data_IF_992611127529
#
_entry.id   IF_992611127529
#
_cell.length_a   1.000
_cell.length_b   1.000
_cell.length_c   1.000
_cell.angle_alpha   90.00
_cell.angle_beta   90.00
_cell.angle_gamma   90.00
#
_symmetry.space_group_name_H-M   'P 1'
#
loop_
_entity.id
_entity.type
_entity.pdbx_description
1 polymer ?
#
# COMPACT_ATOMS: atom_id res chain seq x y z
N UNK A 1 -51.50 57.69 -2.89
CA UNK A 1 -50.21 57.95 -3.97
C UNK A 1 -49.32 56.97 -4.24
N UNK A 2 -49.36 56.47 -5.50
CA UNK A 2 -48.56 55.25 -6.20
C UNK A 2 -47.93 54.45 -5.37
N UNK A 3 -48.28 53.81 -5.62
CA UNK A 3 -47.55 52.27 -6.79
C UNK A 3 -45.47 52.14 -6.56
N UNK A 4 -45.80 51.09 -5.73
CA UNK A 4 -44.63 50.34 -6.53
C UNK A 4 -44.83 48.46 -5.80
N UNK A 5 -45.17 48.18 -6.89
CA UNK A 5 -44.82 46.54 -7.16
C UNK A 5 -43.63 46.13 -7.96
N UNK A 6 -42.80 45.16 -7.73
CA UNK A 6 -43.56 43.87 -7.76
C UNK A 6 -42.50 42.63 -7.24
N UNK A 7 -42.88 41.05 -6.81
CA UNK A 7 -42.32 40.35 -7.66
C UNK A 7 -42.07 39.09 -6.35
N UNK A 8 -42.56 37.78 -6.95
CA UNK A 8 -42.72 36.57 -6.39
C UNK A 8 -41.65 35.79 -5.78
N UNK A 9 -41.88 35.03 -4.98
CA UNK A 9 -40.68 33.82 -4.70
C UNK A 9 -41.62 32.76 -4.33
N UNK A 10 -41.76 31.89 -5.49
CA UNK A 10 -41.54 30.37 -5.85
C UNK A 10 -41.79 29.51 -4.30
N UNK A 11 -42.33 28.71 -4.60
CA UNK A 11 -42.36 27.11 -4.83
C UNK A 11 -42.34 26.62 -3.85
N UNK A 12 -43.34 26.16 -2.65
CA UNK A 12 -43.61 25.06 -1.60
C UNK A 12 -43.43 23.59 -3.15
N UNK A 13 -42.22 22.94 -2.51
CA UNK A 13 -42.35 21.38 -3.05
C UNK A 13 -41.71 20.58 -2.20
N UNK A 14 -42.23 20.11 -2.23
CA UNK A 14 -42.27 18.82 -0.64
C UNK A 14 -41.32 18.35 -0.58
N UNK A 15 -40.53 18.14 0.64
CA UNK A 15 -39.80 17.24 0.78
C UNK A 15 -40.40 15.85 0.62
N UNK A 16 -39.79 15.58 -0.56
CA UNK A 16 -39.99 13.90 -0.84
C UNK A 16 -39.15 13.03 0.00
N UNK A 17 -39.63 12.52 0.70
CA UNK A 17 -38.73 11.57 2.09
C UNK A 17 -38.48 9.98 1.23
N UNK A 18 -37.28 10.13 0.14
CA UNK A 18 -36.90 8.91 0.00
C UNK A 18 -36.47 7.95 0.57
N UNK A 19 -37.57 7.37 1.98
CA UNK A 19 -38.07 5.91 2.71
C UNK A 19 -37.57 4.92 1.39
N UNK A 20 -36.21 4.39 1.36
CA UNK A 20 -35.69 3.47 0.79
C UNK A 20 -34.18 3.04 0.41
N UNK A 21 -33.96 2.98 1.65
CA UNK A 21 -32.30 2.80 1.14
C UNK A 21 -32.01 0.93 2.49
N UNK A 22 -32.07 0.08 1.63
CA UNK A 22 -32.37 -1.06 2.61
C UNK A 22 -30.84 -2.04 2.92
N UNK A 23 -30.68 -1.32 4.32
CA UNK A 23 -29.80 -2.15 5.37
C UNK A 23 -28.05 -2.88 4.41
N UNK A 24 -27.77 -1.96 3.81
CA UNK A 24 -26.58 -2.06 3.26
C UNK A 24 -25.50 -1.04 3.04
N UNK A 25 -25.31 -0.82 4.10
CA UNK A 25 -23.70 0.62 4.34
C UNK A 25 -23.62 0.38 3.16
N UNK A 26 -22.99 0.67 1.95
CA UNK A 26 -21.97 0.83 1.10
C UNK A 26 -20.56 0.70 1.93
N UNK A 27 -19.93 -0.24 2.31
CA UNK A 27 -18.52 0.34 2.59
C UNK A 27 -17.23 0.79 1.75
N UNK A 28 -16.94 2.03 1.91
CA UNK A 28 -16.55 2.80 0.62
C UNK A 28 -14.65 2.68 1.23
N UNK A 29 -14.27 0.84 0.53
CA UNK A 29 -12.93 1.21 1.10
C UNK A 29 -11.68 1.62 -0.04
N UNK A 30 -12.42 2.90 -0.57
CA UNK A 30 -11.25 3.27 -1.60
C UNK A 30 -11.56 2.85 -3.20
N UNK A 31 -11.57 1.50 -3.75
CA UNK A 31 -11.62 0.67 -4.82
C UNK A 31 -12.28 -0.34 -4.11
N UNK A 32 -13.41 -0.67 -5.36
CA UNK A 32 -13.80 -2.44 -4.96
C UNK A 32 -13.32 -3.73 -5.17
N UNK A 33 -13.18 -4.56 -4.42
CA UNK A 33 -12.80 -5.96 -4.11
C UNK A 33 -13.15 -6.81 -5.60
N UNK A 34 -12.09 -7.32 -6.09
CA UNK A 34 -11.83 -7.91 -7.27
C UNK A 34 -11.67 -9.63 -6.77
N UNK A 35 -11.91 -10.26 -7.69
CA UNK A 35 -11.37 -11.93 -7.45
C UNK A 35 -10.10 -12.15 -7.54
N UNK A 36 -9.19 -11.25 -8.23
CA UNK A 36 -7.81 -10.91 -8.08
C UNK A 36 -7.30 -10.74 -6.92
N UNK A 37 -8.00 -9.77 -6.01
CA UNK A 37 -7.70 -9.46 -4.75
C UNK A 37 -7.72 -10.69 -3.66
N UNK A 38 -8.69 -11.57 -3.69
CA UNK A 38 -8.36 -12.78 -3.01
C UNK A 38 -7.63 -13.68 -3.40
N UNK A 39 -7.70 -14.00 -4.96
CA UNK A 39 -6.00 -14.88 -5.05
C UNK A 39 -4.92 -14.03 -4.55
N UNK A 40 -4.52 -13.05 -4.61
CA UNK A 40 -3.69 -12.36 -4.19
C UNK A 40 -3.34 -12.65 -2.81
N UNK A 41 -4.84 -12.43 -1.72
CA UNK A 41 -4.40 -13.06 -0.25
C UNK A 41 -4.05 -14.19 -0.23
N UNK A 42 -4.68 -15.37 -1.01
CA UNK A 42 -4.16 -16.20 -0.74
C UNK A 42 -2.99 -16.67 -1.22
N UNK A 43 -1.95 -15.99 -2.23
CA UNK A 43 -0.81 -16.26 -2.64
C UNK A 43 -0.47 -15.89 -1.49
N UNK A 44 -0.57 -14.69 -1.02
CA UNK A 44 0.70 -14.27 0.29
C UNK A 44 0.47 -15.20 1.58
N UNK A 45 -0.85 -15.72 1.71
CA UNK A 45 -0.89 -16.45 2.51
C UNK A 45 -0.26 -17.90 2.77
N UNK A 46 -0.20 -18.22 1.55
CA UNK A 46 0.25 -19.53 1.18
C UNK A 46 2.42 -19.34 1.13
N UNK A 47 2.61 -18.21 0.89
CA UNK A 47 3.86 -17.92 1.26
C UNK A 47 4.68 -17.83 2.49
N UNK A 48 3.73 -16.72 3.16
CA UNK A 48 3.98 -16.62 4.74
C UNK A 48 3.61 -17.36 5.87
N UNK A 49 3.06 -18.40 5.65
CA UNK A 49 2.25 -19.06 6.62
C UNK A 49 2.56 -20.67 6.28
N UNK A 50 2.94 -21.35 6.98
CA UNK A 50 3.38 -22.86 7.42
C UNK A 50 2.33 -23.53 8.44
N UNK A 51 1.19 -23.94 7.80
CA UNK A 51 0.49 -24.62 8.27
C UNK A 51 0.37 -26.45 8.37
N UNK A 52 0.56 -26.40 9.58
CA UNK A 52 0.21 -28.08 9.78
C UNK A 52 -0.44 -29.24 9.26
N UNK A 53 -0.27 -29.84 8.64
CA UNK A 53 -0.57 -30.66 7.72
C UNK A 53 -1.82 -31.11 8.04
N UNK A 54 -3.28 -31.31 7.60
CA UNK A 54 -4.23 -32.19 8.39
C UNK A 54 -4.99 -31.95 9.65
N UNK A 55 -4.41 -31.20 10.41
CA UNK A 55 -4.62 -30.94 12.29
C UNK A 55 -5.71 -29.93 12.21
N UNK A 56 -6.58 -29.05 10.95
CA UNK A 56 -7.10 -28.14 11.06
C UNK A 56 -6.68 -26.97 11.53
N UNK A 57 -5.93 -26.98 12.79
CA UNK A 57 -5.37 -26.35 13.68
C UNK A 57 -4.52 -25.18 13.30
N UNK A 58 -4.27 -23.42 13.76
CA UNK A 58 -3.80 -22.50 13.10
C UNK A 58 -3.36 -21.95 14.56
N UNK A 59 -2.71 -21.88 14.54
CA UNK A 59 -2.47 -20.93 15.97
C UNK A 59 -3.08 -19.15 15.97
N UNK A 60 -3.11 -18.68 17.36
CA UNK A 60 -3.07 -17.20 17.28
C UNK A 60 -2.34 -16.16 16.14
N UNK A 61 -1.03 -16.33 16.41
CA UNK A 61 0.17 -15.57 15.56
C UNK A 61 -0.06 -15.85 14.00
N UNK A 62 -0.49 -17.25 13.50
CA UNK A 62 -0.40 -17.27 12.17
C UNK A 62 -2.05 -16.77 11.50
N UNK A 63 -3.02 -16.66 12.22
CA UNK A 63 -4.49 -16.02 12.39
C UNK A 63 -3.75 -14.31 11.83
N UNK A 64 -3.62 -13.82 12.68
CA UNK A 64 -3.24 -12.60 12.75
C UNK A 64 -2.32 -12.39 11.99
N UNK A 65 -1.69 -13.19 11.63
CA UNK A 65 -1.04 -12.40 9.95
C UNK A 65 -1.81 -12.97 8.83
N UNK A 66 -2.95 -13.91 8.55
CA UNK A 66 -3.67 -13.44 7.77
C UNK A 66 -4.60 -12.60 7.54
N UNK A 67 -5.12 -12.19 8.93
CA UNK A 67 -5.80 -10.62 8.86
C UNK A 67 -4.96 -9.76 8.69
N UNK A 68 -3.64 -9.93 8.59
CA UNK A 68 -2.84 -8.35 8.32
C UNK A 68 -2.62 -8.63 6.71
N UNK A 69 -2.09 -9.98 6.15
CA UNK A 69 -1.94 -10.18 4.46
C UNK A 69 -3.42 -9.51 3.88
N UNK A 70 -4.64 -9.84 4.97
CA UNK A 70 -5.90 -9.27 4.19
C UNK A 70 -6.10 -7.67 4.27
N UNK A 71 -5.89 -7.21 5.33
CA UNK A 71 -5.65 -5.73 5.29
C UNK A 71 -5.31 -5.29 4.53
N UNK A 72 -3.77 -5.51 4.24
CA UNK A 72 -3.10 -4.88 2.97
C UNK A 72 -3.44 -5.43 1.99
N UNK A 73 -4.14 -6.14 1.38
CA UNK A 73 -4.74 -6.04 0.31
C UNK A 73 -6.18 -5.45 -0.12
N UNK A 74 -7.24 -5.45 0.65
CA UNK A 74 -8.66 -5.03 0.66
C UNK A 74 -8.71 -3.40 1.28
N UNK A 75 -7.95 -3.39 2.45
CA UNK A 75 -8.02 -2.14 3.25
C UNK A 75 -7.52 -1.53 3.26
N UNK A 76 -6.41 -1.68 2.43
CA UNK A 76 -4.69 -0.54 2.37
C UNK A 76 -5.14 0.84 1.81
N UNK A 77 -6.37 0.67 0.85
CA UNK A 77 -6.57 2.05 -0.36
C UNK A 77 -7.92 2.71 1.02
N UNK A 78 -8.40 2.38 2.21
CA UNK A 78 -9.14 2.67 2.76
C UNK A 78 -8.58 4.20 3.48
N UNK A 79 -9.08 4.93 2.86
CA UNK A 79 -9.04 6.85 3.92
C UNK A 79 -9.57 6.53 5.04
N UNK A 80 -10.17 6.10 5.36
CA UNK A 80 -11.27 6.11 6.55
C UNK A 80 -11.31 5.15 7.62
N UNK A 81 -10.59 5.87 8.89
CA UNK A 81 -10.40 4.54 10.40
C UNK A 81 -12.40 4.11 10.48
N UNK A 82 -13.05 4.69 10.24
CA UNK A 82 -14.38 4.13 10.37
C UNK A 82 -14.89 2.82 10.00
N UNK A 83 -14.75 3.40 8.34
CA UNK A 83 -14.69 2.32 7.41
C UNK A 83 -14.18 1.13 7.26
N UNK A 84 -12.72 1.27 7.69
CA UNK A 84 -11.52 -0.05 8.37
C UNK A 84 -12.27 -0.95 8.97
N UNK A 85 -12.67 -0.10 9.88
CA UNK A 85 -13.00 -1.12 11.76
C UNK A 85 -14.13 -1.77 11.29
N UNK A 86 -14.99 -0.87 10.46
CA UNK A 86 -16.53 -1.61 10.11
C UNK A 86 -15.73 -3.11 9.03
N UNK A 87 -14.72 -2.93 8.07
CA UNK A 87 -14.52 -4.21 7.78
C UNK A 87 -13.87 -4.91 8.45
N UNK A 88 -13.23 -4.69 9.10
CA UNK A 88 -12.53 -5.59 10.26
C UNK A 88 -13.41 -6.43 11.15
N UNK A 89 -14.56 -5.62 11.68
CA UNK A 89 -15.63 -6.14 12.14
C UNK A 89 -16.34 -7.16 11.51
N UNK A 90 -16.88 -6.98 10.19
CA UNK A 90 -18.00 -7.01 9.63
C UNK A 90 -16.95 -9.10 8.84
N UNK A 91 -16.33 -8.63 8.71
CA UNK A 91 -15.43 -9.41 7.49
C UNK A 91 -13.86 -9.99 7.98
N UNK A 92 -12.82 -9.04 8.38
CA UNK A 92 -11.98 -9.77 8.38
C UNK A 92 -11.29 -10.59 9.76
N UNK A 93 -12.15 -10.03 10.69
CA UNK A 93 -11.83 -10.90 11.93
C UNK A 93 -12.45 -12.08 12.20
N UNK A 94 -13.84 -11.88 11.73
CA UNK A 94 -14.79 -13.20 11.63
C UNK A 94 -14.18 -14.71 10.31
N UNK A 95 -13.32 -13.76 9.65
CA UNK A 95 -12.90 -14.93 8.37
C UNK A 95 -11.86 -15.64 8.59
N UNK A 96 -10.98 -15.03 10.02
CA UNK A 96 -9.80 -15.66 10.59
C UNK A 96 -10.44 -16.24 11.55
N UNK A 97 -11.32 -16.24 12.56
CA UNK A 97 -11.72 -16.73 13.90
C UNK A 97 -10.72 -16.31 14.84
N UNK A 98 -10.78 -14.78 14.38
CA UNK A 98 -10.44 -13.84 15.95
C UNK A 98 -11.67 -13.33 16.62
N UNK A 99 -11.25 -12.75 17.61
CA UNK A 99 -12.50 -11.83 18.20
C UNK A 99 -11.81 -10.15 17.86
N UNK A 100 -13.15 -9.58 17.31
CA UNK A 100 -13.18 -8.52 16.79
C UNK A 100 -11.83 -7.04 17.51
N UNK A 101 -11.76 -7.50 18.84
CA UNK A 101 -10.72 -6.63 20.03
C UNK A 101 -9.72 -6.94 19.66
N UNK A 102 -9.24 -8.14 19.07
CA UNK A 102 -7.64 -8.81 18.98
C UNK A 102 -7.69 -8.37 18.11
N UNK A 103 -8.28 -8.47 16.98
CA UNK A 103 -7.81 -7.95 15.58
C UNK A 103 -7.72 -6.07 15.57
N UNK A 104 -8.59 -5.59 15.95
CA UNK A 104 -8.17 -4.15 15.99
C UNK A 104 -7.06 -3.66 16.80
N UNK A 105 -6.70 -4.86 17.83
CA UNK A 105 -5.89 -4.53 19.09
C UNK A 105 -4.21 -4.91 17.65
N UNK A 106 -4.07 -5.66 17.22
CA UNK A 106 -2.90 -6.25 16.44
C UNK A 106 -2.86 -5.17 15.29
N UNK A 107 -3.96 -4.50 14.81
CA UNK A 107 -3.58 -3.30 13.55
C UNK A 107 -3.29 -2.07 13.97
N UNK A 108 -3.79 -1.60 15.36
CA UNK A 108 -3.46 -0.57 15.70
C UNK A 108 -2.70 -0.42 16.63
N UNK A 109 -2.01 -1.00 17.30
CA UNK A 109 -1.15 -1.03 18.61
C UNK A 109 -0.10 -1.98 18.41
N UNK A 110 0.24 -2.62 17.01
CA UNK A 110 1.41 -2.99 16.95
C UNK A 110 2.92 -2.22 16.37
N UNK A 111 4.14 -2.57 16.58
CA UNK A 111 5.14 -1.84 16.45
C UNK A 111 5.84 -2.75 15.67
N UNK A 112 5.87 -3.27 14.47
CA UNK A 112 6.50 -4.13 14.17
C UNK A 112 8.64 -4.10 14.46
N UNK A 113 8.99 -5.13 14.40
CA UNK A 113 10.28 -5.06 14.78
C UNK A 113 11.47 -4.95 13.45
N UNK A 114 12.45 -4.39 13.83
CA UNK A 114 13.50 -4.93 12.29
C UNK A 114 15.06 -5.35 12.59
N UNK A 115 14.62 -6.41 12.52
CA UNK A 115 15.98 -6.98 12.63
C UNK A 115 16.36 -7.68 11.33
N UNK A 116 17.90 -8.55 11.36
CA UNK A 116 18.56 -8.66 10.40
C UNK A 116 19.34 -10.33 10.77
N UNK A 117 19.40 -11.32 10.04
CA UNK A 117 19.99 -12.46 10.63
C UNK A 117 19.85 -13.37 8.87
N UNK A 118 20.36 -14.51 9.40
CA UNK A 118 20.65 -15.33 7.83
C UNK A 118 20.74 -14.57 6.88
N UNK A 119 20.99 -13.67 6.47
CA UNK A 119 21.46 -12.95 5.17
C UNK A 119 19.73 -12.38 4.68
N UNK A 120 18.79 -11.99 5.62
CA UNK A 120 18.00 -11.40 5.51
C UNK A 120 17.93 -10.10 6.16
N UNK A 121 16.57 -9.10 6.21
CA UNK A 121 16.29 -7.87 6.63
C UNK A 121 14.90 -8.16 7.34
N UNK A 122 14.31 -8.49 8.47
CA UNK A 122 13.56 -8.60 8.49
C UNK A 122 12.53 -7.24 8.89
N UNK A 123 11.26 -7.08 8.63
CA UNK A 123 10.49 -6.34 9.10
C UNK A 123 9.52 -6.57 9.51
N UNK A 124 8.75 -6.67 10.39
CA UNK A 124 7.51 -7.73 10.89
C UNK A 124 7.48 -8.98 10.42
N UNK A 125 6.69 -8.70 9.69
CA UNK A 125 5.96 -10.21 8.95
C UNK A 125 7.02 -10.93 7.84
N UNK A 126 7.52 -9.79 7.40
CA UNK A 126 8.43 -10.33 5.88
C UNK A 126 9.94 -9.74 6.48
N UNK A 127 10.72 -11.09 5.60
CA UNK A 127 12.41 -10.94 5.27
C UNK A 127 12.71 -10.40 3.59
N UNK A 128 13.39 -9.83 3.57
CA UNK A 128 14.06 -9.42 2.51
C UNK A 128 15.30 -9.61 2.45
N UNK A 129 15.54 -10.53 1.03
CA UNK A 129 17.24 -10.62 1.17
C UNK A 129 18.19 -9.39 1.54
N UNK A 130 19.37 -9.66 1.99
CA UNK A 130 20.29 -8.06 2.11
C UNK A 130 21.40 -8.57 1.29
N UNK A 131 21.58 -7.83 0.20
CA UNK A 131 23.57 -7.69 -0.11
C UNK A 131 24.39 -7.09 1.08
N UNK A 132 24.12 -6.84 2.29
CA UNK A 132 25.18 -6.33 3.16
C UNK A 132 24.95 -7.32 4.30
N UNK A 133 26.21 -7.63 4.91
CA UNK A 133 26.77 -8.12 5.90
C UNK A 133 26.24 -7.19 7.60
N UNK A 134 25.91 -6.43 7.30
CA UNK A 134 25.37 -5.67 8.72
C UNK A 134 24.22 -5.00 8.07
N UNK A 135 23.38 -4.40 8.64
CA UNK A 135 22.50 -3.53 8.94
C UNK A 135 22.21 -1.81 9.01
N UNK A 136 22.77 -1.26 8.76
CA UNK A 136 22.64 0.20 8.72
C UNK A 136 21.46 0.76 9.17
N UNK A 137 21.10 -0.05 10.59
CA UNK A 137 19.52 0.85 11.08
C UNK A 137 19.97 2.17 11.59
N UNK A 138 20.99 2.10 12.07
CA UNK A 138 21.25 3.52 12.56
C UNK A 138 21.72 4.69 11.92
N UNK A 139 21.12 5.37 11.42
CA UNK A 139 21.51 6.78 10.46
C UNK A 139 20.51 8.07 11.31
N UNK A 140 21.19 8.43 12.02
CA UNK A 140 20.54 9.74 12.73
C UNK A 140 19.79 10.58 12.23
N UNK A 141 19.28 10.39 11.00
CA UNK A 141 18.44 11.24 9.55
C UNK A 141 17.10 11.05 9.84
N UNK A 142 16.61 9.33 9.96
CA UNK A 142 15.35 9.39 9.64
C UNK A 142 14.44 8.93 10.86
N UNK A 143 13.52 9.16 11.48
CA UNK A 143 12.66 9.03 12.50
C UNK A 143 12.12 7.21 12.13
N UNK A 144 12.38 6.20 12.98
CA UNK A 144 11.55 5.07 12.96
C UNK A 144 10.59 4.98 13.89
N UNK A 145 9.25 5.80 13.33
CA UNK A 145 8.13 5.67 14.13
C UNK A 145 7.25 4.49 13.57
N UNK A 146 6.20 4.20 14.74
CA UNK A 146 5.43 3.13 14.55
C UNK A 146 4.58 2.66 13.17
N UNK A 147 4.28 4.29 12.92
CA UNK A 147 3.65 3.94 11.55
C UNK A 147 4.26 4.04 10.09
N UNK A 148 5.61 4.67 10.09
CA UNK A 148 6.76 4.44 9.14
C UNK A 148 7.19 2.89 8.97
N UNK A 149 7.40 2.03 10.20
CA UNK A 149 7.66 0.60 10.45
C UNK A 149 6.41 -0.13 9.90
N UNK A 150 5.34 -0.03 10.32
CA UNK A 150 4.21 -0.69 9.41
C UNK A 150 4.05 -0.33 7.97
N UNK A 151 4.31 0.75 7.50
CA UNK A 151 4.05 1.36 5.99
C UNK A 151 5.43 0.54 5.12
N UNK A 152 6.75 0.23 5.99
CA UNK A 152 7.75 -0.44 5.33
C UNK A 152 7.76 -1.91 5.68
N UNK A 153 6.96 -2.66 6.30
CA UNK A 153 6.39 -3.62 6.51
C UNK A 153 5.85 -4.13 5.23
N UNK A 154 4.54 -2.89 4.98
CA UNK A 154 3.39 -3.62 4.09
C UNK A 154 4.43 -3.76 3.11
N UNK A 155 4.95 -2.07 2.54
CA UNK A 155 5.93 -2.17 1.08
C UNK A 155 6.90 -3.54 1.30
N UNK A 156 7.53 -3.67 2.02
CA UNK A 156 7.99 -5.25 1.78
C UNK A 156 7.66 -6.52 1.76
N UNK A 157 6.24 -6.42 1.87
CA UNK A 157 5.44 -7.49 1.88
C UNK A 157 5.40 -7.41 0.13
N UNK A 158 5.16 -6.31 -0.18
CA UNK A 158 4.70 -6.12 -1.64
C UNK A 158 5.80 -6.71 -2.73
N UNK A 159 7.55 -5.89 -2.04
CA UNK A 159 8.36 -6.43 -2.78
C UNK A 159 8.50 -8.12 -2.52
N UNK A 160 8.51 -8.94 -1.72
CA UNK A 160 8.10 -10.29 -1.33
C UNK A 160 7.47 -10.98 -2.41
N UNK A 161 6.22 -10.13 -2.90
CA UNK A 161 5.02 -10.82 -3.40
C UNK A 161 5.26 -10.33 -4.61
N UNK A 162 6.38 -9.51 -5.62
CA UNK A 162 6.81 -9.03 -6.69
C UNK A 162 4.99 -8.40 -7.30
N UNK A 163 4.71 -7.46 -6.26
CA UNK A 163 3.63 -6.62 -6.28
C UNK A 163 3.76 -5.22 -6.89
N UNK A 164 3.18 -4.62 -7.79
CA UNK A 164 3.37 -3.42 -7.62
C UNK A 164 2.65 -2.07 -6.70
N UNK A 165 3.61 -1.24 -5.91
CA UNK A 165 3.06 -0.38 -5.47
C UNK A 165 2.62 1.32 -5.58
N UNK A 166 1.73 1.36 -6.02
CA UNK A 166 1.73 3.05 -5.68
C UNK A 166 1.09 3.49 -4.29
N UNK A 167 2.26 4.70 -4.09
CA UNK A 167 2.16 5.61 -2.16
C UNK A 167 1.24 7.29 -2.81
N UNK A 168 0.36 6.86 -2.42
CA UNK A 168 -0.79 8.29 -2.52
C UNK A 168 -0.61 8.65 -0.79
N UNK A 169 -0.48 10.49 -0.92
CA UNK A 169 -0.60 11.13 0.58
C UNK A 169 -0.11 12.22 0.50
N UNK A 170 -0.23 12.88 0.91
CA UNK A 170 0.10 14.62 0.86
C UNK A 170 1.89 15.01 0.68
N UNK A 171 1.78 15.99 -0.16
CA UNK A 171 3.42 16.22 -0.08
C UNK A 171 4.08 16.55 1.21
N UNK A 172 5.69 15.83 1.24
CA UNK A 172 6.40 15.97 2.28
C UNK A 172 5.49 15.01 3.38
N UNK A 173 4.79 14.17 3.50
CA UNK A 173 4.66 13.16 4.21
C UNK A 173 5.59 12.20 4.83
N UNK A 174 6.38 12.22 3.84
CA UNK A 174 7.99 11.19 4.03
C UNK A 174 7.98 9.92 3.28
N UNK A 175 6.71 9.61 2.59
CA UNK A 175 7.06 8.62 1.26
C UNK A 175 8.23 8.24 0.73
N UNK A 176 9.09 9.05 -0.20
CA UNK A 176 10.31 8.93 -0.53
C UNK A 176 11.28 8.36 0.29
N UNK A 177 11.30 9.16 1.41
CA UNK A 177 12.04 9.21 2.88
C UNK A 177 12.44 7.38 2.99
N UNK A 178 10.58 6.88 3.50
CA UNK A 178 10.39 5.18 3.41
C UNK A 178 11.23 4.64 2.71
N UNK A 179 10.90 5.03 1.07
CA UNK A 179 11.39 4.23 0.14
C UNK A 179 13.21 4.11 0.42
N UNK A 180 13.51 5.30 0.34
CA UNK A 180 14.83 5.43 0.38
C UNK A 180 15.39 4.58 1.83
N UNK A 181 14.84 4.58 2.92
CA UNK A 181 15.16 3.98 4.46
C UNK A 181 15.16 2.51 4.28
N UNK A 182 14.22 2.10 3.36
CA UNK A 182 13.70 0.53 3.77
C UNK A 182 15.04 -0.08 2.10
N UNK A 183 15.53 0.71 1.07
CA UNK A 183 16.36 0.28 0.05
C UNK A 183 17.66 0.36 1.14
N UNK A 184 17.91 1.47 1.63
CA UNK A 184 19.25 1.30 2.66
C UNK A 184 19.24 0.45 3.50
N UNK A 185 18.64 -0.16 4.36
CA UNK A 185 18.68 -1.33 5.42
C UNK A 185 18.15 -2.14 4.61
N UNK A 186 17.90 -2.65 3.64
CA UNK A 186 17.74 -4.03 2.74
C UNK A 186 19.52 -3.97 2.06
N UNK A 187 20.04 -2.88 1.56
CA UNK A 187 21.32 -3.01 1.10
C UNK A 187 20.97 -2.79 -0.57
N UNK A 188 19.79 -2.03 -0.80
CA UNK A 188 19.60 -2.41 -1.92
C UNK A 188 19.55 -0.70 -3.17
N UNK A 189 20.04 -0.86 -3.73
CA UNK A 189 20.16 0.33 -4.70
C UNK A 189 18.95 0.65 -5.14
N UNK A 190 18.15 2.02 -4.55
CA UNK A 190 17.07 2.80 -5.15
C UNK A 190 17.44 3.81 -6.23
N UNK A 191 16.81 2.88 -8.06
CA UNK A 191 16.51 3.56 -8.95
C UNK A 191 15.38 4.66 -8.74
N UNK A 192 15.59 5.86 -9.12
CA UNK A 192 14.63 6.94 -8.75
C UNK A 192 14.21 7.92 -10.28
N UNK A 193 13.19 7.54 -10.94
CA UNK A 193 13.17 7.65 -12.41
C UNK A 193 11.50 8.99 -12.32
N UNK A 194 12.01 10.03 -12.11
CA UNK A 194 11.44 11.14 -12.46
C UNK A 194 9.91 11.10 -13.88
N UNK A 195 8.81 10.71 -13.36
CA UNK A 195 7.99 10.99 -14.35
C UNK A 195 7.44 12.39 -15.05
N UNK A 196 7.21 13.09 -15.82
CA UNK A 196 6.58 13.83 -16.15
C UNK A 196 5.33 13.93 -17.21
N UNK A 197 4.65 14.79 -17.79
CA UNK A 197 3.96 15.29 -18.59
C UNK A 197 5.13 15.20 -20.26
N UNK A 198 6.66 15.11 -20.54
CA UNK A 198 6.86 15.11 -21.66
C UNK A 198 7.80 13.51 -21.23
N UNK A 199 7.75 12.63 -20.36
CA UNK A 199 8.13 11.48 -20.36
C UNK A 199 7.14 10.05 -21.02
N UNK A 200 7.92 9.72 -22.36
CA UNK A 200 7.59 8.87 -23.16
C UNK A 200 7.84 7.78 -22.43
N UNK A 201 6.87 6.63 -23.37
CA UNK A 201 6.95 4.85 -23.32
C UNK A 201 8.71 4.93 -23.82
N UNK A 202 8.78 5.32 -24.57
CA UNK A 202 10.62 5.20 -25.20
C UNK A 202 11.51 5.86 -24.39
N UNK A 203 11.15 6.54 -23.23
CA UNK A 203 11.66 6.86 -22.64
C UNK A 203 11.97 5.34 -21.33
N UNK A 204 11.31 4.49 -21.09
CA UNK A 204 11.03 3.90 -20.08
C UNK A 204 11.49 2.55 -21.13
N UNK A 205 10.89 2.24 -22.18
CA UNK A 205 11.62 0.96 -22.70
C UNK A 205 12.18 0.89 -23.75
N UNK A 206 12.49 2.15 -24.21
CA UNK A 206 13.44 2.53 -25.33
C UNK A 206 12.88 2.80 -26.52
N UNK A 207 13.57 3.56 -27.36
CA UNK A 207 12.91 3.48 -28.28
C UNK A 207 13.88 3.18 -29.76
N UNK A 208 13.58 2.87 -31.00
CA UNK A 208 14.47 2.43 -31.89
C UNK A 208 14.84 4.16 -32.63
N UNK A 209 16.24 4.67 -31.73
CA UNK A 209 16.60 5.86 -32.70
C UNK A 209 17.19 5.55 -34.03
N UNK A 210 16.98 5.33 -35.38
CA UNK A 210 17.92 5.08 -36.49
C UNK A 210 19.41 5.88 -36.37
N UNK A 211 20.35 5.28 -36.26
CA UNK A 211 21.80 6.81 -36.26
C UNK A 211 21.95 6.64 -37.26
N UNK A 212 21.60 7.85 -37.58
CA UNK A 212 22.38 8.75 -38.73
C UNK A 212 24.04 8.61 -38.36
N UNK A 213 24.50 8.46 -39.89
CA UNK A 213 26.08 8.44 -39.54
C UNK A 213 26.42 9.97 -39.62
N UNK A 214 25.84 10.80 -39.62
CA UNK A 214 26.78 11.98 -39.10
C UNK A 214 26.94 11.81 -37.41
N UNK A 215 26.02 11.60 -36.95
CA UNK A 215 26.16 11.36 -35.64
C UNK A 215 27.55 10.61 -34.76
N UNK A 216 27.63 9.41 -35.68
CA UNK A 216 28.90 8.65 -35.45
C UNK A 216 30.12 9.79 -36.03
N UNK A 217 29.91 9.86 -36.83
CA UNK A 217 31.54 10.90 -37.43
C UNK A 217 31.72 11.70 -37.03
N UNK A 218 30.81 12.51 -36.15
CA UNK A 218 31.37 13.37 -35.20
C UNK A 218 32.27 13.25 -34.14
N UNK A 219 31.62 12.04 -33.43
CA UNK A 219 33.46 11.79 -32.30
C UNK A 219 34.42 11.73 -32.83
N UNK A 220 34.47 10.45 -33.94
CA UNK A 220 35.50 10.43 -34.85
C UNK A 220 36.32 11.33 -35.50
N UNK A 221 35.55 12.48 -35.90
CA UNK A 221 36.19 13.77 -36.40
C UNK A 221 36.95 14.31 -35.08
N UNK A 222 36.29 14.25 -33.62
CA UNK A 222 36.93 15.14 -32.95
C UNK A 222 38.08 14.62 -32.17
N UNK A 223 38.52 13.08 -32.29
CA UNK A 223 39.64 11.96 -31.82
C UNK A 223 40.96 12.39 -33.12
N UNK A 224 41.25 13.76 -33.97
CA UNK A 224 41.61 13.61 -35.28
C UNK A 224 42.41 14.82 -34.59
#
# INVERSE_FOLDING_TARGET
GRDNMPVSHDGEDGQAIDQTDNGRSSLHLGRPPSVRDLFKVMSRIANSVVFERQTGYATENQRTICLAETMDVFAAACPDVKSRRIFVRDFAAPAWSLTVDAAVQSLESRIPAIDQHDGFVHIGRVGLPTSQDEVQIDSGTYACTAYTIRMMESIGVCIRENEPVLLVGETGGGKTSILQQLARISGHELVVQNLSLQTDSTDILGGFRPLEIHHVARGVYQDF
#
